data_IF_500277213567
#
_entry.id   IF_500277213567
#
_cell.length_a   1.000
_cell.length_b   1.000
_cell.length_c   1.000
_cell.angle_alpha   90.00
_cell.angle_beta   90.00
_cell.angle_gamma   90.00
#
_symmetry.space_group_name_H-M   'P 1'
#
loop_
_entity.id
_entity.type
_entity.pdbx_description
1 polymer ?
#
# COMPACT_ATOMS: atom_id res chain seq x y z
N UNK A 1 -13.14 1.70 -39.85
CA UNK A 1 -13.66 2.62 -40.51
C UNK A 1 -13.65 4.18 -39.69
N UNK A 2 -13.82 4.55 -38.29
CA UNK A 2 -13.79 5.44 -37.72
C UNK A 2 -13.16 6.59 -37.16
N UNK A 3 -11.81 5.10 -37.23
CA UNK A 3 -10.45 5.94 -36.95
C UNK A 3 -9.75 6.24 -38.07
N UNK A 4 -9.80 5.66 -39.16
CA UNK A 4 -9.07 6.12 -40.72
C UNK A 4 -9.72 7.46 -41.09
N UNK A 5 -10.97 7.99 -40.94
CA UNK A 5 -12.10 9.41 -40.88
C UNK A 5 -11.44 10.18 -40.33
N UNK A 6 -11.16 9.90 -38.67
CA UNK A 6 -10.61 11.03 -38.07
C UNK A 6 -9.17 11.26 -38.31
N UNK A 7 -8.00 10.50 -38.75
CA UNK A 7 -6.51 10.94 -39.22
C UNK A 7 -7.10 11.45 -40.59
N UNK A 8 -8.23 11.55 -41.24
CA UNK A 8 -7.77 12.00 -42.52
C UNK A 8 -8.87 13.61 -42.46
N UNK A 9 -9.20 13.25 -41.48
CA UNK A 9 -10.06 14.77 -40.63
C UNK A 9 -8.61 15.73 -40.28
N UNK A 10 -8.19 15.14 -39.70
CA UNK A 10 -6.62 15.66 -39.00
C UNK A 10 -5.59 16.21 -39.67
N UNK A 11 -5.41 15.39 -40.67
CA UNK A 11 -4.60 15.77 -41.87
C UNK A 11 -4.93 16.94 -42.86
N UNK A 12 -6.47 17.18 -43.25
CA UNK A 12 -6.82 18.21 -44.02
C UNK A 12 -6.99 19.53 -42.89
N UNK A 13 -7.20 19.52 -41.31
CA UNK A 13 -7.01 20.63 -40.96
C UNK A 13 -5.42 20.94 -40.89
N UNK A 14 -4.23 20.19 -40.63
CA UNK A 14 -3.56 20.89 -40.75
C UNK A 14 -2.96 21.25 -41.99
N UNK A 15 -3.37 20.52 -42.58
CA UNK A 15 -2.85 21.49 -44.32
C UNK A 15 -3.24 22.71 -44.62
N UNK A 16 -4.71 23.00 -44.00
CA UNK A 16 -5.23 24.51 -43.86
C UNK A 16 -4.76 25.11 -43.03
N UNK A 17 -3.96 24.82 -41.72
CA UNK A 17 -3.49 25.32 -41.14
C UNK A 17 -2.00 25.49 -41.60
N UNK A 18 -0.84 24.90 -42.27
CA UNK A 18 0.29 25.10 -43.14
C UNK A 18 -0.39 26.37 -43.91
N UNK A 19 -1.32 26.36 -45.11
CA UNK A 19 -1.70 26.79 -45.83
C UNK A 19 -2.04 28.48 -45.29
N UNK A 20 -2.66 28.42 -44.22
CA UNK A 20 -2.89 29.93 -43.67
C UNK A 20 -1.89 30.62 -43.06
N UNK A 21 -0.79 29.48 -42.67
CA UNK A 21 0.90 30.23 -42.33
C UNK A 21 1.51 30.95 -43.09
N UNK A 22 1.44 29.86 -44.49
CA UNK A 22 2.11 30.49 -45.52
C UNK A 22 1.54 31.94 -46.63
N UNK A 23 -0.21 31.93 -46.16
CA UNK A 23 -0.40 33.44 -46.84
C UNK A 23 -0.24 34.46 -45.68
N UNK A 24 -0.15 34.04 -44.42
CA UNK A 24 0.45 34.94 -43.15
C UNK A 24 1.68 35.81 -43.68
N UNK A 25 2.52 34.59 -44.07
CA UNK A 25 3.74 35.33 -44.26
C UNK A 25 4.47 35.54 -45.68
N UNK A 26 3.27 35.09 -46.69
CA UNK A 26 3.24 36.27 -48.15
C UNK A 26 2.95 37.27 -47.66
N UNK A 27 1.74 37.68 -46.96
CA UNK A 27 1.23 39.30 -46.61
C UNK A 27 1.98 39.89 -45.74
N UNK A 28 3.27 39.51 -44.94
CA UNK A 28 4.45 40.12 -44.25
C UNK A 28 5.02 40.92 -45.08
N UNK A 29 5.62 39.27 -46.07
CA UNK A 29 6.59 39.69 -47.33
C UNK A 29 5.93 40.99 -48.48
N UNK A 30 5.09 40.98 -48.71
CA UNK A 30 4.29 42.11 -49.27
C UNK A 30 3.85 43.21 -48.46
N UNK A 31 3.86 43.49 -47.35
CA UNK A 31 3.58 45.01 -46.34
C UNK A 31 4.82 45.19 -46.19
N UNK A 32 6.02 44.07 -46.08
CA UNK A 32 7.26 45.18 -45.79
C UNK A 32 8.35 45.83 -47.24
N UNK A 33 7.76 45.62 -48.62
CA UNK A 33 7.86 45.69 -49.70
C UNK A 33 7.57 47.91 -50.01
N UNK A 34 6.27 47.68 -48.98
CA UNK A 34 5.62 49.31 -48.99
C UNK A 34 6.05 49.67 -47.43
N UNK A 35 7.03 50.77 -48.00
CA UNK A 35 7.54 51.71 -46.48
C UNK A 35 6.32 52.58 -45.71
N UNK A 36 5.67 53.20 -46.79
CA UNK A 36 4.41 53.76 -46.10
C UNK A 36 3.41 52.65 -45.23
N UNK A 37 3.10 51.39 -45.65
CA UNK A 37 2.03 50.81 -44.49
C UNK A 37 2.99 50.10 -43.48
N UNK A 38 4.27 49.83 -43.73
CA UNK A 38 5.06 49.33 -42.61
C UNK A 38 4.25 49.46 -41.08
N UNK A 39 4.25 50.88 -40.68
CA UNK A 39 3.55 51.30 -39.44
C UNK A 39 2.57 50.79 -39.16
N UNK A 40 1.41 50.78 -40.05
CA UNK A 40 0.23 50.05 -39.41
C UNK A 40 -0.22 48.94 -39.74
N UNK A 41 1.26 48.33 -40.34
CA UNK A 41 1.40 46.43 -39.85
C UNK A 41 2.19 46.11 -38.47
N UNK A 42 2.92 47.33 -38.03
CA UNK A 42 3.90 47.19 -36.95
C UNK A 42 2.25 47.10 -35.83
N UNK A 43 1.60 47.97 -36.32
CA UNK A 43 0.99 48.50 -35.02
C UNK A 43 -0.30 47.32 -34.90
N UNK A 44 -0.88 46.61 -36.20
CA UNK A 44 -1.57 45.48 -35.62
C UNK A 44 -0.99 44.72 -35.63
N UNK A 45 0.26 44.16 -35.85
CA UNK A 45 1.21 42.93 -35.27
C UNK A 45 1.33 43.04 -33.65
N UNK A 46 1.29 44.09 -33.17
CA UNK A 46 1.35 44.62 -31.90
C UNK A 46 0.11 44.19 -30.84
N UNK A 47 -0.73 44.56 -31.63
CA UNK A 47 -2.16 44.35 -31.24
C UNK A 47 -2.40 42.61 -31.07
N UNK A 48 -2.32 42.03 -32.05
CA UNK A 48 -2.36 40.36 -31.86
C UNK A 48 -1.71 39.88 -31.56
N UNK A 49 -0.43 40.27 -30.90
CA UNK A 49 0.57 39.95 -29.61
C UNK A 49 0.57 39.82 -28.28
N UNK A 50 -0.25 41.26 -28.12
CA UNK A 50 -1.02 41.34 -26.88
C UNK A 50 -2.04 40.83 -26.57
N UNK A 51 -3.25 40.39 -27.77
CA UNK A 51 -4.11 39.75 -27.28
C UNK A 51 -3.90 37.99 -27.32
N UNK A 52 -2.98 37.51 -28.06
CA UNK A 52 -2.81 36.44 -27.68
C UNK A 52 -2.04 35.83 -26.51
N UNK A 53 -1.13 36.93 -26.29
CA UNK A 53 -0.69 37.20 -24.60
C UNK A 53 -1.11 37.08 -22.99
N UNK A 54 -2.06 37.48 -23.43
CA UNK A 54 -3.70 38.04 -22.78
C UNK A 54 -4.21 36.57 -22.51
N UNK A 55 -4.18 35.98 -23.19
CA UNK A 55 -4.92 34.34 -23.70
C UNK A 55 -3.81 33.74 -22.69
N UNK A 56 -3.10 33.77 -23.25
CA UNK A 56 -1.51 32.51 -22.70
C UNK A 56 -1.78 32.87 -20.91
N UNK A 57 -1.68 34.03 -20.68
CA UNK A 57 -1.98 34.47 -19.38
C UNK A 57 -3.00 33.82 -18.79
N UNK A 58 -4.53 34.30 -19.39
CA UNK A 58 -5.23 33.90 -18.76
C UNK A 58 -5.29 32.12 -18.33
N UNK A 59 -5.44 31.36 -19.37
CA UNK A 59 -5.03 30.22 -19.56
C UNK A 59 -4.03 29.28 -18.90
N UNK A 60 -2.73 30.09 -18.17
CA UNK A 60 -2.03 29.55 -17.46
C UNK A 60 -2.87 29.57 -15.92
N UNK A 61 -3.37 31.28 -15.66
CA UNK A 61 -3.89 31.12 -14.53
C UNK A 61 -5.06 30.27 -14.11
N UNK A 62 -6.29 29.86 -15.05
CA UNK A 62 -7.01 28.85 -15.16
C UNK A 62 -6.65 27.42 -14.97
N UNK A 63 -5.35 27.16 -15.40
CA UNK A 63 -4.35 25.63 -14.73
C UNK A 63 -4.04 25.76 -13.93
N UNK A 64 -3.74 26.90 -13.35
CA UNK A 64 -2.73 26.43 -11.98
C UNK A 64 -4.14 26.66 -10.95
N UNK A 65 -5.42 27.11 -11.19
CA UNK A 65 -6.85 27.06 -10.70
C UNK A 65 -7.33 25.70 -10.79
N UNK A 66 -7.63 25.40 -11.76
CA UNK A 66 -7.16 24.05 -11.81
C UNK A 66 -7.06 22.80 -11.24
N UNK A 67 -5.46 22.74 -11.20
CA UNK A 67 -4.47 22.08 -10.50
C UNK A 67 -4.65 22.09 -8.89
N UNK A 68 -4.65 23.16 -8.55
CA UNK A 68 -5.44 23.68 -7.32
C UNK A 68 -6.54 22.73 -6.62
N UNK A 69 -7.63 23.20 -7.32
CA UNK A 69 -8.81 22.26 -7.50
C UNK A 69 -8.88 20.95 -7.17
N UNK A 70 -7.80 20.51 -7.52
CA UNK A 70 -7.65 18.77 -8.35
C UNK A 70 -7.42 18.26 -7.15
N UNK A 71 -6.32 18.71 -6.88
CA UNK A 71 -5.21 18.77 -5.01
C UNK A 71 -6.09 18.21 -4.08
N UNK A 72 -6.96 19.53 -3.91
CA UNK A 72 -7.71 19.52 -3.01
C UNK A 72 -8.95 18.79 -2.81
N UNK A 73 -9.60 18.27 -3.96
CA UNK A 73 -10.55 16.88 -4.20
C UNK A 73 -9.51 15.82 -3.99
N UNK A 74 -8.44 15.44 -4.36
CA UNK A 74 -7.87 14.26 -3.88
C UNK A 74 -7.61 14.13 -2.65
N UNK A 75 -7.07 15.15 -2.01
CA UNK A 75 -7.21 15.26 -0.30
C UNK A 75 -8.74 15.26 0.43
N UNK A 76 -9.26 15.42 -0.04
CA UNK A 76 -10.83 15.10 0.19
C UNK A 76 -11.13 13.67 0.38
N UNK A 77 -11.08 13.65 -0.99
CA UNK A 77 -11.08 11.93 -0.93
C UNK A 77 -10.12 11.11 -0.10
N UNK A 78 -9.23 11.35 0.00
CA UNK A 78 -7.91 10.49 1.35
C UNK A 78 -8.48 10.54 2.25
N UNK A 79 -9.13 11.80 2.74
CA UNK A 79 -10.02 11.94 3.90
C UNK A 79 -11.13 11.13 4.40
N UNK A 80 -11.71 11.20 3.13
CA UNK A 80 -12.92 10.41 3.19
C UNK A 80 -13.03 9.11 2.99
N UNK A 81 -11.83 8.57 2.81
CA UNK A 81 -11.76 7.32 2.03
C UNK A 81 -11.19 6.33 3.98
N UNK A 82 -10.11 7.41 4.61
CA UNK A 82 -9.64 7.24 5.72
C UNK A 82 -10.61 7.43 6.85
N UNK A 83 -11.73 8.05 6.64
CA UNK A 83 -12.94 8.50 7.67
C UNK A 83 -13.78 7.10 7.52
N UNK A 84 -13.93 6.44 6.29
CA UNK A 84 -15.19 5.64 5.95
C UNK A 84 -14.15 3.69 6.46
N UNK A 85 -12.70 4.09 6.73
CA UNK A 85 -12.15 3.15 7.30
C UNK A 85 -11.68 3.09 8.69
N UNK A 86 -12.64 4.19 9.35
CA UNK A 86 -13.12 4.16 11.04
C UNK A 86 -14.25 3.46 10.82
N UNK A 87 -14.77 2.32 9.99
CA UNK A 87 -15.14 1.22 10.95
C UNK A 87 -14.27 1.06 12.55
N UNK A 88 -14.84 0.89 13.34
CA UNK A 88 -14.18 1.14 14.77
C UNK A 88 -13.43 -0.57 14.54
N UNK A 89 -12.61 -0.50 14.78
CA UNK A 89 -11.56 -1.94 14.75
C UNK A 89 -12.27 -2.75 15.60
N UNK A 90 -13.51 -3.91 15.04
CA UNK A 90 -14.12 -4.55 16.27
C UNK A 90 -12.89 -4.91 17.27
N UNK A 91 -13.76 -5.34 18.19
CA UNK A 91 -12.76 -5.90 19.81
C UNK A 91 -12.61 -7.41 19.50
N UNK A 92 -11.18 -7.74 18.99
CA UNK A 92 -10.93 -9.15 18.73
C UNK A 92 -10.49 -9.24 17.13
N UNK A 93 -10.10 -10.15 17.01
CA UNK A 93 -9.90 -10.85 15.62
C UNK A 93 -11.24 -10.42 14.63
N UNK A 94 -10.92 -10.33 13.60
CA UNK A 94 -11.74 -10.20 12.51
C UNK A 94 -12.99 -11.61 11.93
N UNK A 95 -14.24 -11.39 12.30
CA UNK A 95 -14.98 -12.31 11.52
C UNK A 95 -16.14 -11.39 10.82
N UNK A 96 -16.26 -12.32 9.47
CA UNK A 96 -16.76 -11.44 8.85
C UNK A 96 -17.97 -12.31 8.61
N UNK A 97 -19.30 -11.63 8.24
CA UNK A 97 -20.58 -11.30 8.09
C UNK A 97 -21.10 -12.36 7.30
N UNK A 98 -22.11 -13.43 7.41
CA UNK A 98 -23.05 -14.12 6.60
C UNK A 98 -22.81 -13.38 5.17
N UNK A 99 -22.34 -14.08 4.30
CA UNK A 99 -22.30 -13.45 2.79
C UNK A 99 -21.09 -12.67 2.57
N UNK A 100 -20.70 -12.26 3.60
CA UNK A 100 -18.67 -11.18 3.28
C UNK A 100 -18.24 -11.84 2.77
N UNK A 101 -17.17 -10.71 2.04
CA UNK A 101 -16.10 -11.74 0.88
C UNK A 101 -14.96 -11.61 2.08
N UNK A 102 -13.93 -12.66 2.56
CA UNK A 102 -12.89 -12.19 3.09
C UNK A 102 -11.89 -13.17 2.19
N UNK A 103 -10.76 -12.53 2.58
CA UNK A 103 -9.17 -13.34 2.37
C UNK A 103 -8.35 -14.18 2.70
N UNK A 104 -8.09 -15.74 2.07
CA UNK A 104 -7.55 -16.33 3.11
C UNK A 104 -6.64 -17.35 2.19
N UNK A 105 -5.30 -17.69 3.11
CA UNK A 105 -4.52 -18.34 2.14
C UNK A 105 -4.05 -20.07 1.88
N UNK A 106 -4.39 -20.61 0.92
CA UNK A 106 -4.68 -21.96 0.40
C UNK A 106 -3.21 -22.48 0.86
N UNK A 107 -3.71 -24.12 0.87
CA UNK A 107 -2.43 -24.65 1.25
C UNK A 107 -1.54 -25.07 0.71
N UNK A 108 -1.82 -24.55 -1.02
CA UNK A 108 -0.36 -24.47 -1.78
C UNK A 108 0.12 -22.86 -1.65
N UNK A 109 -0.13 -22.17 -1.14
CA UNK A 109 0.16 -20.36 -0.32
C UNK A 109 -0.78 -19.21 -1.49
N UNK A 110 -1.67 -19.70 -2.34
CA UNK A 110 -1.64 -19.11 -3.32
C UNK A 110 -3.06 -17.99 -2.29
N UNK A 111 -3.09 -16.61 -2.28
CA UNK A 111 -4.14 -15.95 -1.55
C UNK A 111 -5.26 -15.67 -2.51
N UNK A 112 -6.64 -16.19 -2.03
CA UNK A 112 -7.94 -15.81 -2.69
C UNK A 112 -8.70 -15.48 -1.54
N UNK A 113 -9.98 -15.22 -2.23
CA UNK A 113 -11.16 -15.05 -1.24
C UNK A 113 -12.15 -15.41 -1.68
N UNK A 114 -13.26 -15.65 -0.53
CA UNK A 114 -14.22 -16.08 -0.36
C UNK A 114 -15.38 -15.97 0.44
N UNK A 115 -16.59 -16.12 0.26
CA UNK A 115 -17.72 -15.61 0.85
C UNK A 115 -17.78 -16.24 2.25
N UNK A 116 -18.14 -15.75 3.26
CA UNK A 116 -18.45 -16.28 4.64
C UNK A 116 -19.91 -16.90 4.91
N UNK A 117 -19.92 -18.58 4.72
CA UNK A 117 -21.08 -19.09 4.68
C UNK A 117 -21.42 -19.83 6.20
N UNK A 118 -20.91 -19.60 6.85
CA UNK A 118 -20.92 -20.33 7.94
C UNK A 118 -20.40 -21.81 8.04
N UNK A 119 -19.98 -22.35 6.61
CA UNK A 119 -19.44 -23.67 6.89
C UNK A 119 -18.52 -23.93 7.63
N UNK A 120 -18.43 -25.13 7.84
CA UNK A 120 -17.00 -26.02 8.85
C UNK A 120 -15.81 -25.54 7.88
N UNK A 121 -15.47 -25.46 6.82
CA UNK A 121 -14.21 -24.62 6.18
C UNK A 121 -14.44 -23.35 6.36
N UNK A 122 -15.01 -22.57 6.95
CA UNK A 122 -14.92 -21.18 7.02
C UNK A 122 -14.76 -21.14 8.66
N UNK A 123 -15.25 -21.82 9.55
CA UNK A 123 -15.09 -21.73 10.96
C UNK A 123 -13.53 -22.18 11.57
N UNK A 124 -13.08 -23.34 10.41
CA UNK A 124 -12.18 -24.18 10.45
C UNK A 124 -11.05 -23.07 10.25
N UNK A 125 -11.13 -22.04 9.30
CA UNK A 125 -10.03 -21.15 8.62
C UNK A 125 -10.30 -20.36 9.82
N UNK A 126 -11.56 -19.72 10.47
CA UNK A 126 -11.20 -18.56 11.41
C UNK A 126 -10.23 -18.88 12.46
N UNK A 127 -10.42 -20.59 12.97
CA UNK A 127 -10.02 -20.85 14.35
C UNK A 127 -8.53 -20.68 14.03
N UNK A 128 -7.77 -21.17 12.79
CA UNK A 128 -6.67 -21.20 12.48
C UNK A 128 -6.21 -19.82 12.37
N UNK A 129 -6.93 -19.07 12.34
CA UNK A 129 -6.29 -17.22 12.44
C UNK A 129 -6.82 -16.91 10.72
N UNK A 130 -6.85 -17.83 9.96
CA UNK A 130 -6.01 -17.80 8.04
C UNK A 130 -7.53 -17.26 7.85
N UNK A 131 -8.26 -16.12 7.79
CA UNK A 131 -9.34 -15.14 7.81
C UNK A 131 -9.14 -13.38 7.88
N UNK A 132 -8.74 -13.06 6.85
CA UNK A 132 -8.10 -11.39 6.97
C UNK A 132 -8.94 -10.67 5.92
N UNK A 133 -9.14 -9.50 6.08
CA UNK A 133 -10.08 -8.66 5.65
C UNK A 133 -10.09 -7.95 4.14
N UNK A 134 -8.34 -8.19 3.98
CA UNK A 134 -7.99 -7.77 2.70
C UNK A 134 -6.78 -8.68 2.21
N UNK A 135 -6.40 -8.30 0.86
CA UNK A 135 -5.42 -9.62 0.40
C UNK A 135 -4.20 -8.87 1.05
N UNK A 136 -4.01 -7.57 1.23
CA UNK A 136 -2.83 -7.03 1.94
C UNK A 136 -2.12 -7.51 3.49
N UNK A 137 -3.55 -7.36 4.15
CA UNK A 137 -3.44 -8.26 5.66
C UNK A 137 -2.98 -9.68 5.57
N UNK A 138 -3.70 -10.35 3.91
CA UNK A 138 -3.54 -12.01 3.86
C UNK A 138 -1.75 -12.37 3.48
N UNK A 139 -1.19 -11.40 2.46
CA UNK A 139 -0.09 -10.90 2.60
C UNK A 139 1.11 -11.11 3.43
N UNK A 140 0.46 -9.99 3.94
CA UNK A 140 1.29 -9.88 5.30
C UNK A 140 1.54 -10.94 6.60
N UNK A 141 0.62 -11.25 6.22
CA UNK A 141 0.71 -12.80 7.42
C UNK A 141 1.13 -14.08 6.71
N UNK A 142 1.08 -13.97 5.17
CA UNK A 142 1.91 -15.02 4.38
C UNK A 142 3.72 -15.10 4.32
N UNK A 143 3.84 -13.23 4.27
CA UNK A 143 5.08 -13.16 4.34
C UNK A 143 5.88 -13.76 5.58
N UNK A 144 5.23 -13.20 6.89
CA UNK A 144 5.65 -13.19 8.37
C UNK A 144 5.92 -14.92 8.43
N UNK A 145 4.79 -15.88 7.88
CA UNK A 145 4.68 -17.79 8.27
C UNK A 145 5.82 -17.72 7.37
N UNK A 146 6.17 -17.49 6.74
CA UNK A 146 7.45 -17.49 5.60
C UNK A 146 8.74 -17.17 6.29
N UNK A 147 8.87 -15.75 6.47
CA UNK A 147 9.56 -15.16 7.35
C UNK A 147 9.87 -16.02 8.71
N UNK A 148 9.02 -16.44 9.53
CA UNK A 148 9.06 -17.36 10.65
C UNK A 148 9.84 -18.67 10.41
N UNK A 149 9.36 -19.55 9.34
CA UNK A 149 9.94 -20.62 8.97
C UNK A 149 11.31 -20.74 7.98
N UNK A 150 11.54 -19.65 7.25
CA UNK A 150 12.89 -19.34 7.12
C UNK A 150 13.91 -19.34 8.24
N UNK A 151 13.50 -18.29 9.59
CA UNK A 151 14.31 -18.43 10.62
C UNK A 151 14.29 -19.96 11.73
N UNK A 152 13.16 -20.55 11.99
CA UNK A 152 13.41 -21.82 12.46
C UNK A 152 14.55 -22.99 11.99
N UNK A 153 14.06 -23.00 10.70
CA UNK A 153 15.00 -23.70 9.66
C UNK A 153 16.28 -23.32 9.73
N UNK A 154 16.78 -22.07 9.60
CA UNK A 154 17.83 -21.71 9.92
C UNK A 154 18.93 -21.99 11.63
N UNK A 155 17.92 -21.35 12.62
CA UNK A 155 18.22 -22.36 13.90
C UNK A 155 18.13 -23.44 13.95
N UNK A 156 17.23 -24.51 13.46
CA UNK A 156 17.73 -26.08 13.42
C UNK A 156 19.54 -26.39 12.84
N UNK A 157 19.54 -26.02 11.71
CA UNK A 157 21.00 -25.72 11.33
C UNK A 157 22.05 -25.68 12.16
N UNK A 158 21.78 -24.23 12.88
CA UNK A 158 22.70 -23.80 13.77
C UNK A 158 23.26 -24.72 14.62
N UNK A 159 22.08 -25.35 15.77
CA UNK A 159 21.14 -25.72 16.76
C UNK A 159 22.57 -27.40 16.61
N UNK A 160 22.48 -27.50 15.02
CA UNK A 160 22.84 -28.90 14.74
C UNK A 160 24.10 -29.14 14.46
N UNK A 161 24.83 -28.35 13.84
CA UNK A 161 26.43 -27.65 14.11
C UNK A 161 26.90 -28.01 15.02
N UNK A 162 26.53 -26.91 16.30
CA UNK A 162 26.76 -26.77 17.56
C UNK A 162 26.61 -27.64 18.87
N UNK A 163 26.95 -28.81 18.34
CA UNK A 163 27.18 -30.17 18.69
C UNK A 163 25.71 -30.68 19.31
N UNK A 164 25.05 -30.66 18.43
CA UNK A 164 23.50 -31.23 18.53
C UNK A 164 22.74 -30.52 19.88
N UNK A 165 22.94 -29.12 20.22
CA UNK A 165 22.58 -28.47 20.75
C UNK A 165 20.85 -28.34 21.06
N UNK A 166 20.46 -28.92 21.92
CA UNK A 166 18.80 -28.91 22.56
C UNK A 166 18.59 -28.24 23.60
N UNK A 167 17.52 -27.59 23.83
CA UNK A 167 17.15 -26.80 24.81
C UNK A 167 16.40 -27.90 26.02
N UNK A 168 17.71 -27.77 26.93
CA UNK A 168 16.59 -28.76 28.00
C UNK A 168 16.41 -27.75 29.16
N UNK A 169 15.03 -27.69 29.26
CA UNK A 169 13.96 -26.86 30.32
C UNK A 169 13.70 -27.35 31.58
N UNK A 170 14.85 -28.79 32.15
CA UNK A 170 14.93 -28.90 33.25
C UNK A 170 16.56 -28.58 33.97
N UNK A 171 17.45 -28.64 32.58
CA UNK A 171 18.72 -27.83 33.47
C UNK A 171 18.37 -26.06 32.84
N UNK A 172 18.85 -25.73 34.34
CA UNK A 172 18.40 -24.20 34.82
C UNK A 172 20.04 -23.70 34.42
N UNK A 173 21.43 -24.28 34.51
CA UNK A 173 22.48 -23.91 34.33
C UNK A 173 22.91 -24.21 32.56
N UNK A 174 22.05 -24.43 32.06
CA UNK A 174 22.33 -24.70 30.19
C UNK A 174 21.70 -22.61 30.17
N UNK A 175 22.44 -22.51 29.35
CA UNK A 175 22.35 -21.14 28.72
C UNK A 175 20.96 -21.37 27.59
N UNK A 176 20.37 -20.36 27.33
CA UNK A 176 19.38 -20.10 26.00
C UNK A 176 19.32 -18.91 25.58
N UNK A 177 19.18 -18.96 24.51
CA UNK A 177 19.17 -16.95 23.79
C UNK A 177 17.89 -17.21 23.03
N UNK A 178 17.70 -15.97 22.73
CA UNK A 178 16.25 -15.53 21.90
C UNK A 178 17.05 -14.34 21.20
N UNK A 179 16.23 -14.30 20.11
CA UNK A 179 16.19 -12.92 19.17
C UNK A 179 15.19 -11.89 19.96
N UNK A 180 15.53 -10.64 20.27
CA UNK A 180 14.89 -9.77 20.99
C UNK A 180 14.69 -8.63 20.00
N UNK A 181 14.26 -7.18 20.01
CA UNK A 181 14.09 -6.18 19.27
C UNK A 181 13.86 -5.27 20.83
N UNK A 182 14.68 -4.30 20.66
CA UNK A 182 14.84 -3.01 21.79
C UNK A 182 14.78 -2.15 21.02
N UNK A 183 13.50 -1.34 21.51
CA UNK A 183 12.90 -0.34 21.27
C UNK A 183 13.72 1.33 21.48
N UNK A 184 14.31 1.36 22.47
CA UNK A 184 15.61 2.32 23.10
C UNK A 184 16.78 2.37 21.77
N UNK A 185 17.30 1.30 21.41
CA UNK A 185 18.37 1.25 20.60
C UNK A 185 17.89 0.88 18.79
N UNK A 186 16.61 0.60 18.85
CA UNK A 186 15.90 0.49 17.48
C UNK A 186 16.48 -0.42 16.27
N UNK A 187 16.78 -1.39 17.25
CA UNK A 187 17.50 -2.75 16.56
C UNK A 187 16.98 -4.27 16.74
N UNK A 188 17.19 -5.22 16.58
CA UNK A 188 17.61 -6.35 16.57
C UNK A 188 18.52 -7.17 17.46
N UNK A 189 18.28 -7.81 18.40
CA UNK A 189 19.26 -8.23 19.75
C UNK A 189 19.16 -9.49 20.29
N UNK A 190 20.54 -9.67 20.87
CA UNK A 190 20.64 -10.95 21.34
C UNK A 190 20.08 -10.69 23.00
N UNK A 191 18.88 -11.66 23.03
CA UNK A 191 18.69 -11.82 24.77
C UNK A 191 19.06 -12.98 25.07
N UNK A 192 19.23 -13.05 26.28
CA UNK A 192 19.60 -14.58 26.92
C UNK A 192 18.82 -14.86 28.37
N UNK A 193 18.42 -15.67 28.06
CA UNK A 193 17.51 -16.54 29.17
C UNK A 193 18.12 -17.80 30.14
N UNK A 194 17.98 -18.14 31.38
CA UNK A 194 18.05 -19.73 31.27
C UNK A 194 17.19 -20.30 32.08
N UNK A 195 15.73 -19.85 32.34
CA UNK A 195 14.80 -20.92 33.10
C UNK A 195 13.56 -20.08 32.37
N UNK A 196 13.16 -19.33 31.33
CA UNK A 196 11.63 -18.71 31.12
C UNK A 196 11.48 -19.38 29.61
N UNK A 197 10.87 -19.91 29.58
CA UNK A 197 10.03 -19.83 27.95
C UNK A 197 8.92 -18.86 28.13
N UNK A 198 8.15 -18.11 27.35
CA UNK A 198 7.28 -17.07 26.96
C UNK A 198 6.53 -17.23 26.21
N UNK A 199 5.02 -17.12 26.43
CA UNK A 199 4.45 -17.40 25.20
C UNK A 199 4.44 -16.14 23.95
N UNK A 200 3.78 -15.91 22.63
CA UNK A 200 4.25 -15.27 21.82
C UNK A 200 4.43 -14.08 22.02
N UNK A 201 5.24 -13.26 20.97
CA UNK A 201 4.84 -11.54 21.46
C UNK A 201 3.43 -10.52 21.52
N UNK A 202 3.14 -10.79 22.14
CA UNK A 202 1.96 -9.88 22.24
C UNK A 202 1.89 -9.26 24.05
N UNK A 203 1.16 -8.22 23.21
CA UNK A 203 1.63 -6.98 24.53
C UNK A 203 0.04 -7.05 25.51
N UNK A 204 0.51 -7.01 27.06
CA UNK A 204 -0.89 -7.17 27.95
C UNK A 204 -1.10 -5.80 28.06
N UNK A 205 -2.59 -5.08 28.41
CA UNK A 205 -3.14 -3.56 28.58
C UNK A 205 -2.63 -4.04 30.08
N UNK A 206 -2.63 -4.73 30.97
CA UNK A 206 -2.56 -5.04 32.30
C UNK A 206 -2.10 -6.25 33.06
N UNK A 207 -1.92 -6.09 33.99
CA UNK A 207 -1.37 -7.26 35.10
C UNK A 207 -2.43 -8.34 34.92
N UNK A 208 -3.58 -7.58 35.64
CA UNK A 208 -5.12 -8.40 35.68
C UNK A 208 -5.28 -9.35 34.64
N UNK A 209 -5.15 -8.82 33.18
CA UNK A 209 -5.22 -9.03 31.80
C UNK A 209 -4.87 -10.58 31.39
N UNK A 210 -2.95 -10.64 32.24
CA UNK A 210 -2.39 -11.54 31.73
C UNK A 210 -2.57 -12.85 32.91
N UNK A 211 -3.14 -12.64 34.43
CA UNK A 211 -3.24 -13.35 35.87
C UNK A 211 -4.88 -14.14 34.95
N UNK A 212 -5.77 -13.25 34.39
CA UNK A 212 -7.15 -14.01 33.61
C UNK A 212 -6.67 -14.79 32.35
N UNK A 213 -5.68 -14.76 31.30
CA UNK A 213 -5.20 -15.28 30.13
C UNK A 213 -4.86 -17.12 31.29
N UNK A 214 -3.46 -16.85 32.03
CA UNK A 214 -3.04 -17.94 32.70
C UNK A 214 -4.18 -18.88 33.41
N UNK A 215 -4.98 -18.29 33.99
CA UNK A 215 -6.05 -18.77 34.35
C UNK A 215 -6.81 -19.54 33.76
N UNK A 216 -7.45 -18.97 32.70
CA UNK A 216 -8.54 -19.36 32.06
C UNK A 216 -8.06 -20.48 30.95
N UNK A 217 -7.00 -19.83 30.42
CA UNK A 217 -6.46 -20.70 29.01
C UNK A 217 -5.19 -21.87 29.24
N UNK A 218 -5.22 -22.38 30.87
CA UNK A 218 -4.02 -22.54 31.54
C UNK A 218 -3.28 -24.13 31.03
N UNK A 219 -4.43 -24.53 29.64
CA UNK A 219 -3.49 -26.11 29.19
C UNK A 219 -3.35 -25.43 27.78
N UNK A 220 -4.26 -24.30 27.05
CA UNK A 220 -3.18 -23.78 26.26
C UNK A 220 -1.99 -23.41 26.20
N UNK A 221 -2.15 -22.07 27.23
CA UNK A 221 -0.63 -22.06 27.66
C UNK A 221 0.62 -23.00 27.71
N UNK A 222 0.49 -24.15 28.62
CA UNK A 222 1.27 -25.21 28.86
C UNK A 222 1.24 -26.00 27.35
N UNK A 223 0.47 -26.32 26.47
CA UNK A 223 0.70 -26.84 25.13
C UNK A 223 1.41 -25.66 24.08
N UNK A 224 1.43 -24.55 24.03
CA UNK A 224 1.94 -23.20 23.29
C UNK A 224 3.84 -23.37 23.77
N UNK A 225 3.72 -23.43 25.28
CA UNK A 225 4.86 -23.44 26.45
C UNK A 225 5.46 -24.94 25.93
N UNK A 226 4.64 -26.07 25.46
CA UNK A 226 5.61 -27.16 25.09
C UNK A 226 5.92 -27.93 26.16
N UNK A 227 5.37 -27.61 27.95
CA UNK A 227 5.70 -28.00 29.13
C UNK A 227 4.99 -29.05 29.64
N UNK A 228 5.21 -29.86 30.63
CA UNK A 228 4.69 -30.61 31.25
C UNK A 228 3.61 -31.98 30.26
N UNK A 229 4.33 -32.28 29.81
CA UNK A 229 3.46 -33.53 29.00
C UNK A 229 3.40 -34.71 30.10
#
# INVERSE_FOLDING_TARGET
>A
MLLMLHILLLGALLMLLMLHILLLELLVMLLLLDKSKKSNYVKYLKLKLLNVRGVTKMNKELLETGLAALTEAAELVKQAMAASEVEAKPEGRYKPKYGEEYWCIGGDGNIFSVKWMGSHSSEFRYALGNVYRTVEEAQAALDKQLATVRILDRIAELNAADNNWVADWDDKGQSKYRVTFNAEKHKVCLGSNGCIKSLPDAYYGSEKTIEAVIKEMADDCKLMLEVGQ
#
